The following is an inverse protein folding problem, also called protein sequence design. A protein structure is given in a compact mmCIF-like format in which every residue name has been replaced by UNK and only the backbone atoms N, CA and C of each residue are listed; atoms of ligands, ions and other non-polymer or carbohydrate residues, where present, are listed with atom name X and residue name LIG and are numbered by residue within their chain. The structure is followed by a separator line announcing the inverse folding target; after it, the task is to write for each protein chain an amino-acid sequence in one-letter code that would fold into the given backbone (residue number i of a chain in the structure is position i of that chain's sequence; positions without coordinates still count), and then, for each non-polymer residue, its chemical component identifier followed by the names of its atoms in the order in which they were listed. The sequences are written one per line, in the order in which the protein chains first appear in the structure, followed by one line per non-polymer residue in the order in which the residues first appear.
data_IF_508943346935
#
_entry.id   IF_508943346935
#
_cell.length_a   1.000
_cell.length_b   1.000
_cell.length_c   1.000
_cell.angle_alpha   90.00
_cell.angle_beta   90.00
_cell.angle_gamma   90.00
#
_symmetry.space_group_name_H-M   'P 1'
#
loop_
_entity.id
_entity.type
_entity.pdbx_description
1 polymer ?
#
# COMPACT_ATOMS: atom_id res chain seq x y z
N UNK A 1 15.80 28.01 1.70
CA UNK A 1 16.72 26.17 2.00
C UNK A 1 16.68 26.17 3.01
N UNK A 2 15.44 25.32 3.44
CA UNK A 2 15.41 24.64 4.55
C UNK A 2 16.11 23.91 5.05
N UNK A 3 17.22 23.50 6.02
CA UNK A 3 18.02 22.94 6.23
C UNK A 3 17.85 21.05 5.95
N UNK A 4 17.49 20.40 4.88
CA UNK A 4 17.32 19.36 4.47
C UNK A 4 18.11 18.39 5.20
N UNK A 5 18.31 17.68 6.69
CA UNK A 5 19.17 17.21 7.52
C UNK A 5 18.49 15.71 7.30
N UNK A 6 19.23 14.85 6.89
CA UNK A 6 18.98 13.13 6.70
C UNK A 6 18.29 12.93 8.32
N UNK A 7 17.17 12.68 8.59
CA UNK A 7 16.79 12.21 9.79
C UNK A 7 17.38 10.80 10.01
N UNK A 8 18.00 10.54 11.22
CA UNK A 8 18.37 9.17 12.49
C UNK A 8 17.19 8.39 11.81
N UNK A 9 17.18 7.89 10.70
CA UNK A 9 16.08 6.90 10.32
C UNK A 9 16.40 5.51 11.42
N UNK A 10 17.48 4.72 11.36
CA UNK A 10 18.21 3.58 11.43
C UNK A 10 18.71 3.59 12.61
N UNK A 11 18.52 3.02 14.01
CA UNK A 11 19.33 3.06 14.78
C UNK A 11 20.82 2.33 14.81
N UNK A 12 20.23 1.15 14.12
CA UNK A 12 21.50 -0.09 13.55
C UNK A 12 22.00 0.02 12.34
N UNK A 13 22.55 -1.40 11.60
CA UNK A 13 22.59 -1.38 10.08
C UNK A 13 21.06 -1.14 9.39
N UNK A 14 21.08 -0.72 8.08
CA UNK A 14 20.10 -0.71 7.37
C UNK A 14 19.17 -2.20 6.84
N UNK A 15 18.38 -2.46 7.44
CA UNK A 15 17.83 -4.00 7.15
C UNK A 15 17.33 -4.64 5.61
N UNK A 16 17.55 -5.19 5.07
CA UNK A 16 18.12 -6.21 4.02
C UNK A 16 16.27 -6.00 3.36
N UNK A 17 15.88 -5.08 2.00
CA UNK A 17 14.80 -5.27 1.40
C UNK A 17 14.26 -6.56 1.35
N UNK A 18 14.35 -7.84 1.31
CA UNK A 18 13.94 -8.90 0.86
C UNK A 18 13.36 -9.68 2.49
N UNK A 19 13.82 -9.13 3.56
CA UNK A 19 13.07 -9.72 5.23
C UNK A 19 12.62 -8.10 5.69
N UNK A 20 12.77 -7.62 5.41
CA UNK A 20 11.84 -6.06 6.31
C UNK A 20 10.89 -5.37 5.29
N UNK A 21 10.85 -5.89 3.79
CA UNK A 21 9.75 -5.06 3.04
C UNK A 21 9.65 -5.93 2.46
N UNK A 22 9.64 -6.92 1.80
CA UNK A 22 9.34 -8.33 1.02
C UNK A 22 8.22 -9.46 2.68
N UNK A 23 8.93 -9.54 3.33
CA UNK A 23 8.37 -10.04 4.68
C UNK A 23 7.32 -9.70 5.77
N UNK A 24 7.09 -7.96 5.22
CA UNK A 24 5.78 -7.34 6.07
C UNK A 24 4.37 -8.14 5.67
N UNK A 25 3.82 -9.04 6.49
CA UNK A 25 2.70 -9.60 6.06
C UNK A 25 2.04 -9.86 7.45
N UNK A 26 0.97 -10.79 7.74
CA UNK A 26 -0.37 -10.28 8.30
C UNK A 26 -1.45 -11.92 8.29
N UNK A 27 -1.59 -12.22 8.95
CA UNK A 27 -2.47 -13.39 9.41
C UNK A 27 -3.78 -13.30 9.34
N UNK A 28 -4.64 -14.08 8.31
CA UNK A 28 -5.80 -13.90 7.47
C UNK A 28 -6.59 -14.92 8.48
N UNK A 29 -8.10 -15.26 8.30
CA UNK A 29 -8.44 -16.05 8.18
C UNK A 29 -9.60 -15.85 6.55
N UNK A 30 -8.85 -17.19 5.45
CA UNK A 30 -9.98 -17.04 4.42
C UNK A 30 -10.77 -17.67 4.48
N UNK A 31 -11.42 -17.65 4.96
CA UNK A 31 -13.11 -18.10 5.03
C UNK A 31 -13.84 -16.77 5.38
N UNK A 32 -12.76 -15.91 6.71
CA UNK A 32 -13.77 -14.41 6.58
C UNK A 32 -13.33 -13.92 4.94
N UNK A 33 -12.48 -13.35 4.71
CA UNK A 33 -11.52 -12.73 3.29
C UNK A 33 -12.62 -12.90 2.65
N UNK A 34 -12.78 -14.21 2.04
CA UNK A 34 -13.85 -14.73 0.86
C UNK A 34 -14.98 -13.90 1.23
N UNK A 35 -16.01 -13.79 2.79
CA UNK A 35 -17.33 -13.96 2.87
C UNK A 35 -17.47 -11.90 2.64
N UNK A 36 -16.54 -11.49 2.60
CA UNK A 36 -16.36 -10.25 2.50
C UNK A 36 -16.46 -9.41 1.26
N UNK A 37 -16.17 -10.75 0.37
CA UNK A 37 -15.83 -10.49 -1.10
C UNK A 37 -17.39 -10.30 -1.97
N UNK A 38 -18.00 -9.33 -2.49
CA UNK A 38 -19.09 -9.60 -3.33
C UNK A 38 -18.81 -10.03 -4.37
N UNK A 39 -18.02 -10.65 -4.70
CA UNK A 39 -17.68 -12.19 -5.98
C UNK A 39 -16.25 -12.94 -5.53
N UNK A 40 -17.11 -13.97 -5.06
CA UNK A 40 -15.73 -14.95 -5.10
C UNK A 40 -14.61 -15.16 -5.82
N UNK A 41 -14.94 -14.83 -7.01
CA UNK A 41 -14.33 -14.54 -8.37
C UNK A 41 -13.15 -13.40 -8.08
N UNK A 42 -13.20 -12.65 -7.04
CA UNK A 42 -12.14 -11.34 -7.15
C UNK A 42 -10.91 -11.97 -6.06
N UNK A 43 -10.88 -13.64 -5.23
CA UNK A 43 -10.25 -14.03 -4.58
C UNK A 43 -9.22 -14.62 -5.44
N UNK A 44 -7.88 -14.00 -4.73
CA UNK A 44 -6.61 -14.53 -5.55
C UNK A 44 -6.24 -16.25 -5.69
N UNK A 45 -6.01 -16.72 -6.89
CA UNK A 45 -6.23 -18.01 -6.61
C UNK A 45 -4.52 -18.56 -5.26
N UNK A 46 -3.83 -17.46 -5.58
CA UNK A 46 -2.50 -17.88 -5.30
C UNK A 46 -2.76 -17.62 -3.50
N UNK A 47 -3.73 -16.91 -3.15
CA UNK A 47 -4.00 -17.40 -1.71
C UNK A 47 -4.53 -18.83 -1.39
N UNK A 48 -4.47 -19.16 -1.99
CA UNK A 48 -4.96 -20.93 -1.45
C UNK A 48 -3.88 -21.55 -1.31
N UNK A 49 -2.41 -21.30 -2.54
CA UNK A 49 -1.47 -21.94 -2.14
C UNK A 49 -0.81 -22.11 -1.18
N UNK A 50 -0.91 -20.95 0.13
CA UNK A 50 -0.26 -20.55 0.88
C UNK A 50 -0.18 -21.36 1.99
N UNK A 51 0.95 -21.42 3.28
CA UNK A 51 0.72 -22.68 4.15
C UNK A 51 -0.20 -22.56 4.66
N UNK A 52 -1.41 -22.94 5.20
CA UNK A 52 -2.18 -22.81 6.50
C UNK A 52 -1.57 -23.23 7.89
N UNK A 53 -1.79 -22.43 8.70
CA UNK A 53 -1.26 -22.07 10.31
C UNK A 53 -1.65 -23.30 10.56
N UNK A 54 -1.57 -23.94 11.75
CA UNK A 54 -2.13 -24.52 12.53
C UNK A 54 -3.66 -24.11 12.81
N UNK A 55 -4.05 -23.24 13.25
CA UNK A 55 -5.33 -22.39 13.28
C UNK A 55 -6.04 -22.15 12.08
N UNK A 56 -5.63 -23.11 10.83
CA UNK A 56 -6.21 -22.88 9.77
C UNK A 56 -6.20 -21.06 9.03
N UNK A 57 -5.63 -20.69 9.53
CA UNK A 57 -5.19 -19.14 9.18
C UNK A 57 -3.80 -19.04 8.26
N UNK A 58 -4.25 -18.08 7.10
CA UNK A 58 -2.92 -18.17 5.95
C UNK A 58 -2.25 -16.48 6.39
N UNK A 59 -0.79 -17.23 5.95
CA UNK A 59 -0.21 -14.76 6.30
C UNK A 59 0.33 -14.80 5.03
N UNK A 60 -0.36 -13.73 4.48
CA UNK A 60 -0.56 -12.67 3.78
C UNK A 60 0.52 -11.71 4.06
N UNK A 61 2.08 -11.86 3.01
CA UNK A 61 2.83 -10.87 2.79
C UNK A 61 2.87 -10.06 1.52
N UNK A 62 3.81 -9.05 1.58
CA UNK A 62 4.55 -8.10 -0.06
C UNK A 62 4.71 -8.86 -0.65
N UNK A 63 5.53 -10.33 -0.42
CA UNK A 63 5.99 -11.29 -1.44
C UNK A 63 4.69 -11.92 -2.00
N UNK A 64 3.76 -12.02 -1.63
CA UNK A 64 2.65 -13.20 -2.18
C UNK A 64 1.95 -11.88 -3.24
N UNK A 65 1.79 -10.75 -2.47
CA UNK A 65 0.88 -9.59 -2.93
C UNK A 65 1.84 -8.86 -4.54
N UNK A 66 3.22 -8.81 -4.20
CA UNK A 66 3.66 -8.84 -5.69
C UNK A 66 3.69 -9.97 -6.60
N UNK A 67 3.55 -11.04 -6.60
CA UNK A 67 3.26 -11.95 -7.29
C UNK A 67 2.00 -12.22 -8.13
N UNK A 68 0.95 -11.77 -7.04
CA UNK A 68 -0.48 -11.45 -7.56
C UNK A 68 -0.24 -10.54 -8.68
N UNK A 69 0.66 -9.60 -8.30
CA UNK A 69 0.21 -8.04 -9.07
C UNK A 69 1.35 -8.50 -10.34
N UNK A 70 2.34 -9.26 -10.70
CA UNK A 70 2.88 -9.87 -11.22
C UNK A 70 2.09 -10.59 -12.47
N UNK A 71 1.05 -11.43 -12.15
CA UNK A 71 0.22 -11.92 -12.90
C UNK A 71 -0.58 -11.07 -13.46
N UNK A 72 -1.37 -9.94 -12.49
CA UNK A 72 -2.15 -8.93 -12.76
C UNK A 72 -1.87 -8.05 -14.57
N UNK A 73 -0.29 -7.68 -14.46
CA UNK A 73 0.00 -6.83 -15.03
C UNK A 73 0.10 -7.58 -16.49
N UNK A 74 1.09 -8.73 -16.35
CA UNK A 74 0.91 -9.88 -17.46
C UNK A 74 -0.46 -10.34 -17.97
N UNK A 75 -1.19 -9.75 -17.21
CA UNK A 75 -2.70 -10.83 -18.01
C UNK A 75 -3.88 -9.43 -17.64
N UNK A 76 -3.40 -8.05 -18.15
CA UNK A 76 -3.84 -6.81 -17.68
C UNK A 76 -5.62 -6.33 -18.66
N UNK A 77 -5.38 -7.52 -19.44
CA UNK A 77 -6.88 -7.58 -20.76
C UNK A 77 -8.29 -8.33 -19.94
N UNK A 78 -7.86 -9.03 -19.02
CA UNK A 78 -9.02 -9.56 -17.95
C UNK A 78 -9.55 -8.30 -16.80
N UNK A 79 -10.22 -7.40 -16.97
CA UNK A 79 -10.74 -6.34 -15.64
C UNK A 79 -10.70 -6.95 -14.50
N UNK A 80 -10.93 -8.39 -14.14
CA UNK A 80 -11.26 -8.98 -13.14
C UNK A 80 -10.13 -9.31 -12.13
N UNK A 81 -8.83 -9.25 -12.85
CA UNK A 81 -7.27 -9.60 -12.53
C UNK A 81 -6.83 -8.26 -11.59
N UNK A 82 -7.51 -7.03 -12.11
CA UNK A 82 -7.42 -5.62 -11.19
C UNK A 82 -7.98 -6.09 -9.79
N UNK A 83 -9.28 -6.03 -10.00
CA UNK A 83 -9.68 -6.61 -8.57
C UNK A 83 -9.55 -7.47 -7.88
N UNK A 84 -8.93 -8.71 -8.51
CA UNK A 84 -7.71 -9.56 -7.68
C UNK A 84 -6.73 -9.17 -6.68
N UNK A 85 -5.96 -8.29 -7.44
CA UNK A 85 -5.05 -7.64 -7.13
C UNK A 85 -5.45 -6.69 -5.45
N UNK A 86 -6.72 -5.72 -5.99
CA UNK A 86 -7.12 -4.76 -5.04
C UNK A 86 -7.64 -5.68 -3.86
N UNK A 87 -8.19 -7.22 -3.95
CA UNK A 87 -8.60 -8.05 -2.63
C UNK A 87 -7.44 -8.38 -2.23
N UNK A 88 -6.29 -8.81 -2.54
CA UNK A 88 -5.08 -9.08 -2.45
C UNK A 88 -4.30 -7.70 -1.27
N UNK A 89 -4.64 -6.59 -2.03
CA UNK A 89 -4.10 -5.83 -0.91
C UNK A 89 -5.05 -5.27 -0.09
N UNK A 90 -6.28 -5.63 0.07
CA UNK A 90 -7.21 -5.32 1.18
C UNK A 90 -7.06 -6.16 2.24
N UNK A 91 -6.82 -7.61 2.26
CA UNK A 91 -6.57 -8.54 3.02
C UNK A 91 -5.07 -8.98 3.69
N UNK A 92 -4.13 -8.15 2.71
CA UNK A 92 -2.31 -8.04 3.12
C UNK A 92 -2.80 -6.48 4.19
N UNK A 93 -3.32 -5.22 3.87
CA UNK A 93 -3.40 -3.73 4.62
C UNK A 93 -4.05 -3.84 5.54
N UNK A 94 -5.62 -4.28 5.88
CA UNK A 94 -6.49 -3.37 6.46
C UNK A 94 -6.57 -4.94 7.48
N UNK A 95 -6.89 -3.67 8.76
CA UNK A 95 -7.26 -4.52 10.16
C UNK A 95 -8.42 -5.38 9.95
N UNK A 96 -8.19 -6.61 10.74
CA UNK A 96 -9.54 -7.83 10.57
C UNK A 96 -10.63 -7.28 11.32
N UNK A 97 -12.18 -7.55 10.78
CA UNK A 97 -13.48 -7.02 11.15
C UNK A 97 -13.56 -5.87 10.07
N UNK A 98 -14.28 -4.66 11.17
CA UNK A 98 -14.93 -4.04 10.45
C UNK A 98 -14.15 -2.73 9.38
N UNK A 99 -12.44 -3.12 9.61
CA UNK A 99 -11.54 -2.13 8.73
C UNK A 99 -11.69 -2.38 7.52
N UNK A 100 -11.61 -3.86 7.44
CA UNK A 100 -11.49 -4.59 6.28
C UNK A 100 -12.54 -4.84 5.74
N UNK A 101 -13.53 -5.00 5.93
CA UNK A 101 -15.20 -4.63 5.49
C UNK A 101 -15.50 -3.65 4.55
N UNK A 102 -14.66 -2.17 5.57
CA UNK A 102 -14.50 -1.06 5.07
C UNK A 102 -13.91 -1.11 3.69
N UNK A 103 -13.00 -1.64 3.39
CA UNK A 103 -12.04 -1.65 2.72
C UNK A 103 -12.30 -2.67 1.61
N UNK A 104 -13.41 -3.40 1.44
CA UNK A 104 -13.54 -3.79 0.60
C UNK A 104 -14.82 -3.60 -0.06
N UNK A 105 -15.82 -2.94 0.52
CA UNK A 105 -17.11 -2.04 -0.43
C UNK A 105 -16.47 -1.42 -1.09
N UNK A 106 -15.61 -0.68 -1.99
CA UNK A 106 -15.08 -0.18 -3.05
C UNK A 106 -15.33 -1.16 -4.71
N UNK A 107 -14.86 -2.66 -4.03
CA UNK A 107 -15.45 -3.79 -5.17
C UNK A 107 -16.56 -4.10 -5.31
N UNK A 108 -17.60 -3.55 -4.73
CA UNK A 108 -19.11 -3.77 -5.02
C UNK A 108 -19.49 -2.52 -6.12
N UNK A 109 -18.83 -1.60 -6.73
CA UNK A 109 -18.93 -0.58 -7.59
C UNK A 109 -18.83 -1.33 -8.87
N UNK A 110 -19.91 -1.31 -9.66
CA UNK A 110 -19.49 -1.78 -11.17
C UNK A 110 -18.21 -1.10 -11.95
N UNK A 111 -17.95 -0.03 -11.51
CA UNK A 111 -16.98 0.27 -12.44
C UNK A 111 -15.88 0.47 -11.65
N UNK A 112 -15.63 -0.52 -10.70
CA UNK A 112 -14.94 -0.88 -10.21
C UNK A 112 -13.07 -1.79 -11.19
N UNK A 113 -13.79 -2.58 -11.61
CA UNK A 113 -12.61 -3.56 -12.40
C UNK A 113 -12.02 -2.99 -13.42
N UNK A 114 -13.00 -1.47 -14.08
CA UNK A 114 -12.58 -0.99 -15.00
C UNK A 114 -11.19 -0.24 -14.46
N UNK A 115 -12.16 1.02 -13.76
CA UNK A 115 -11.06 2.02 -13.39
C UNK A 115 -10.06 1.95 -12.82
N UNK A 116 -9.79 0.37 -11.70
CA UNK A 116 -8.72 -0.21 -10.97
C UNK A 116 -7.45 -0.64 -12.46
N UNK A 117 -7.81 -0.97 -13.38
CA UNK A 117 -7.16 -1.50 -14.67
C UNK A 117 -7.06 -0.75 -15.15
N UNK A 118 -7.51 0.43 -15.18
CA UNK A 118 -6.83 1.74 -16.27
C UNK A 118 -6.16 2.43 -15.18
N UNK A 119 -6.22 2.27 -14.17
CA UNK A 119 -5.06 2.97 -12.80
C UNK A 119 -4.12 2.43 -12.23
N UNK A 120 -4.15 1.17 -12.95
CA UNK A 120 -2.62 0.12 -13.30
C UNK A 120 -2.11 0.02 -14.35
N UNK A 121 -2.87 0.60 -15.45
CA UNK A 121 -1.64 1.09 -16.87
C UNK A 121 -1.68 2.35 -16.84
N UNK A 122 -1.93 3.52 -16.02
CA UNK A 122 -1.55 4.74 -15.82
C UNK A 122 -0.15 4.95 -15.76
N UNK A 123 -0.29 4.52 -13.84
CA UNK A 123 0.83 4.15 -12.73
C UNK A 123 1.83 3.31 -13.95
N UNK A 124 2.24 2.64 -14.31
CA UNK A 124 2.85 2.21 -15.27
C UNK A 124 3.15 2.47 -16.67
N UNK A 125 2.17 3.33 -17.24
CA UNK A 125 2.43 4.13 -18.60
C UNK A 125 2.95 5.79 -18.13
N UNK A 126 2.44 6.26 -17.21
CA UNK A 126 2.63 7.82 -16.93
C UNK A 126 3.25 7.78 -15.38
N UNK A 127 3.21 7.14 -14.77
CA UNK A 127 4.05 7.31 -13.46
C UNK A 127 2.68 7.72 -12.09
N UNK A 128 3.92 7.58 -11.56
CA UNK A 128 2.59 7.71 -9.66
C UNK A 128 1.96 9.19 -9.63
N UNK A 129 2.47 9.94 -9.84
CA UNK A 129 1.49 11.37 -10.39
C UNK A 129 0.54 11.54 -10.77
N UNK A 130 0.67 10.96 -12.13
CA UNK A 130 -0.87 11.12 -12.98
C UNK A 130 -1.81 10.08 -12.51
N UNK A 131 -1.08 8.76 -12.01
CA UNK A 131 -2.37 8.11 -11.11
C UNK A 131 -3.27 8.44 -10.05
N UNK A 132 -1.97 8.42 -9.02
CA UNK A 132 -2.64 9.42 -7.62
C UNK A 132 -3.59 10.79 -8.17
N UNK A 133 -3.15 11.27 -9.10
CA UNK A 133 -4.03 12.30 -9.78
C UNK A 133 -5.64 12.07 -10.22
N UNK A 134 -5.73 11.20 -10.84
CA UNK A 134 -6.74 9.93 -11.77
C UNK A 134 -7.44 9.20 -10.94
N UNK A 135 -6.57 8.96 -9.90
CA UNK A 135 -7.75 8.36 -8.83
C UNK A 135 -8.20 9.01 -7.73
N UNK A 136 -7.54 10.32 -7.36
CA UNK A 136 -8.08 11.41 -6.65
C UNK A 136 -9.89 11.76 -6.72
N UNK A 137 -10.20 11.86 -5.19
CA UNK A 137 -11.98 12.22 -5.42
C UNK A 137 -12.24 13.28 -6.37
N UNK A 138 -13.31 13.07 -6.83
CA UNK A 138 -14.03 13.29 -8.11
C UNK A 138 -13.23 13.07 -9.37
N UNK A 139 -12.05 12.79 -9.57
CA UNK A 139 -11.36 12.41 -10.80
C UNK A 139 -11.96 11.45 -11.56
N UNK A 140 -11.67 11.40 -12.73
CA UNK A 140 -11.85 10.41 -14.32
C UNK A 140 -12.03 8.40 -13.67
N UNK A 141 -11.42 8.32 -12.69
CA UNK A 141 -10.79 6.96 -12.11
C UNK A 141 -11.31 6.92 -10.38
N UNK A 142 -11.90 7.64 -10.19
CA UNK A 142 -12.26 7.77 -8.58
C UNK A 142 -12.98 6.57 -8.56
N UNK A 143 -12.97 5.78 -7.25
CA UNK A 143 -13.88 5.01 -6.93
C UNK A 143 -14.51 5.30 -5.43
N UNK A 144 -15.99 5.22 -5.30
CA UNK A 144 -16.27 5.97 -3.75
C UNK A 144 -15.99 5.21 -3.00
N UNK A 145 -15.68 5.29 -1.62
CA UNK A 145 -14.89 4.82 -0.21
C UNK A 145 -13.60 4.18 -1.00
N UNK A 146 -13.03 4.25 -1.90
CA UNK A 146 -11.26 3.76 -2.19
C UNK A 146 -10.56 4.96 -1.86
N UNK A 147 -10.02 5.45 -0.65
CA UNK A 147 -9.05 6.17 -0.20
C UNK A 147 -7.52 6.17 -0.29
N UNK A 148 -6.85 7.45 -0.31
CA UNK A 148 -5.71 7.47 -0.74
C UNK A 148 -4.77 6.05 -0.24
N UNK A 149 -4.82 5.81 0.74
CA UNK A 149 -4.38 5.06 1.53
C UNK A 149 -4.23 3.65 0.80
N UNK A 150 -5.40 3.33 0.54
CA UNK A 150 -5.56 1.87 -0.55
C UNK A 150 -4.87 2.08 -2.18
N UNK A 151 -5.46 3.00 -2.70
CA UNK A 151 -4.96 3.38 -3.70
C UNK A 151 -3.28 3.54 -4.14
N UNK A 152 -2.50 4.20 -3.17
CA UNK A 152 -1.19 4.01 -2.86
C UNK A 152 -0.99 3.22 -3.10
N UNK A 153 -1.12 2.18 -2.25
CA UNK A 153 -1.05 0.29 -2.53
C UNK A 153 -1.45 -0.38 -3.37
N UNK A 154 -2.24 0.10 -4.54
CA UNK A 154 -2.74 -0.47 -5.56
C UNK A 154 -1.45 0.24 -6.77
N UNK A 155 -0.92 1.71 -6.56
CA UNK A 155 -0.10 1.91 -7.30
C UNK A 155 0.98 0.99 -7.33
N UNK A 156 1.67 1.12 -5.59
CA UNK A 156 2.60 0.53 -5.59
C UNK A 156 3.12 -1.03 -5.97
N UNK A 157 2.16 -1.85 -5.44
CA UNK A 157 2.43 -3.10 -5.78
C UNK A 157 2.49 -3.52 -7.77
N UNK A 158 1.45 -2.94 -8.28
CA UNK A 158 1.23 -2.85 -9.80
C UNK A 158 2.23 -1.98 -10.92
N UNK A 159 2.45 -0.82 -10.13
CA UNK A 159 3.43 -0.48 -10.87
C UNK A 159 5.13 -0.08 -10.39
N UNK A 160 5.16 -0.96 -9.19
CA UNK A 160 6.89 -0.98 -9.11
C UNK A 160 7.70 -1.57 -10.23
N UNK A 161 8.39 -0.76 -10.08
CA UNK A 161 9.70 -1.12 -11.49
C UNK A 161 9.08 -1.28 -12.89
N UNK A 162 8.19 -0.41 -13.18
CA UNK A 162 7.28 -0.38 -14.43
C UNK A 162 8.43 0.09 -15.54
N UNK A 163 9.21 1.39 -14.87
CA UNK A 163 10.05 2.13 -15.64
C UNK A 163 11.38 2.50 -15.48
N UNK A 164 12.71 2.06 -15.87
CA UNK A 164 13.83 2.78 -14.79
C UNK A 164 13.90 4.29 -14.27
N UNK A 165 13.42 5.31 -15.36
CA UNK A 165 13.15 6.57 -15.40
C UNK A 165 12.13 7.17 -14.67
N UNK A 166 11.22 6.23 -14.10
CA UNK A 166 10.12 6.82 -13.46
C UNK A 166 10.27 6.74 -12.29
N UNK A 167 10.07 7.62 -11.16
CA UNK A 167 9.62 7.72 -9.77
C UNK A 167 9.27 5.89 -9.56
N UNK A 168 9.75 5.44 -8.43
CA UNK A 168 8.76 4.37 -7.80
C UNK A 168 7.25 4.76 -7.48
N UNK A 169 6.27 3.98 -7.52
CA UNK A 169 5.13 4.40 -6.71
C UNK A 169 5.16 3.96 -5.07
N UNK A 170 5.09 4.85 -4.43
CA UNK A 170 5.43 4.79 -2.94
C UNK A 170 3.71 4.55 -2.09
N UNK A 171 3.62 3.78 -0.72
CA UNK A 171 2.56 3.58 -0.17
C UNK A 171 2.49 5.14 0.78
N UNK A 172 1.51 5.70 0.97
CA UNK A 172 0.99 6.48 1.75
C UNK A 172 -0.21 6.40 2.27
N UNK A 173 -0.06 5.93 3.61
CA UNK A 173 -1.20 5.78 4.50
C UNK A 173 -1.16 6.81 5.65
N UNK A 174 -2.33 6.21 6.70
CA UNK A 174 -1.84 7.18 7.77
C UNK A 174 -0.80 7.22 8.77
N UNK A 175 -0.03 5.94 8.74
CA UNK A 175 0.73 5.42 9.24
C UNK A 175 2.27 6.12 8.37
N UNK A 176 2.37 5.98 7.46
CA UNK A 176 3.61 6.40 7.02
C UNK A 176 3.35 8.18 7.10
N UNK A 177 2.49 8.73 6.67
CA UNK A 177 1.97 10.27 7.20
C UNK A 177 2.39 10.51 9.13
N UNK A 178 2.06 9.85 9.76
CA UNK A 178 2.26 9.92 10.86
C UNK A 178 4.22 9.76 11.06
N UNK A 179 4.65 8.72 10.17
CA UNK A 179 6.32 8.50 10.17
C UNK A 179 7.20 9.83 9.89
N UNK A 180 6.65 10.57 8.76
CA UNK A 180 7.05 11.61 7.97
C UNK A 180 6.95 12.67 9.38
N UNK A 181 5.83 13.18 9.41
CA UNK A 181 5.45 13.97 11.15
C UNK A 181 6.54 13.83 11.85
N UNK A 182 6.75 12.85 12.64
CA UNK A 182 7.69 12.21 13.35
C UNK A 182 8.96 12.73 12.69
N UNK A 183 9.66 12.35 12.00
CA UNK A 183 10.79 12.28 11.65
C UNK A 183 11.09 13.61 10.80
N UNK A 184 10.81 14.12 10.43
CA UNK A 184 10.87 15.92 9.66
C UNK A 184 10.28 16.88 10.63
N UNK A 185 9.54 16.65 11.69
CA UNK A 185 8.68 18.04 12.38
C UNK A 185 8.07 18.46 11.88
N UNK A 186 7.69 18.45 10.74
CA UNK A 186 6.61 19.22 9.79
C UNK A 186 5.09 18.46 9.26
N UNK A 187 4.56 19.25 9.38
CA UNK A 187 2.61 19.20 8.37
C UNK A 187 2.96 17.93 7.45
N UNK A 188 2.41 16.76 7.65
CA UNK A 188 2.14 16.70 6.57
C UNK A 188 0.22 15.69 6.56
N UNK A 189 0.47 15.56 5.24
CA UNK A 189 -1.47 15.28 5.34
C UNK A 189 -1.60 14.42 3.93
N UNK A 190 -2.51 13.54 3.83
CA UNK A 190 -3.12 12.56 2.66
C UNK A 190 -3.52 13.79 1.64
N UNK A 191 -2.30 14.12 0.63
CA UNK A 191 -2.76 14.87 -0.23
C UNK A 191 -2.05 14.46 -1.78
N UNK A 192 -2.03 14.96 -3.09
CA UNK A 192 -1.21 14.83 -4.09
C UNK A 192 0.15 15.64 -3.63
N UNK A 193 -0.02 16.68 -3.39
CA UNK A 193 1.20 17.41 -3.32
C UNK A 193 2.08 17.09 -2.21
N UNK A 194 1.81 16.57 -1.04
CA UNK A 194 2.45 15.85 0.22
C UNK A 194 3.27 14.52 -0.84
N UNK A 195 2.20 13.74 -1.15
CA UNK A 195 2.73 12.61 -1.92
C UNK A 195 3.64 12.54 -2.68
N UNK A 196 3.63 13.85 -3.56
CA UNK A 196 4.92 14.12 -4.54
C UNK A 196 6.60 14.32 -4.03
N UNK A 197 6.02 15.40 -3.04
CA UNK A 197 6.88 15.65 -2.09
C UNK A 197 7.53 14.09 -1.18
N UNK A 198 6.84 13.51 -0.72
CA UNK A 198 7.36 12.23 -0.04
C UNK A 198 7.81 11.10 -0.84
N UNK A 199 7.97 10.94 -1.87
CA UNK A 199 8.10 10.24 -3.05
C UNK A 199 9.84 11.14 -3.24
N UNK A 200 10.05 11.97 -3.79
CA UNK A 200 11.11 12.90 -3.69
C UNK A 200 12.18 12.78 -2.34
N UNK A 201 11.65 12.71 -1.32
CA UNK A 201 12.61 12.76 -0.23
C UNK A 201 12.66 11.37 0.15
N UNK A 202 11.91 10.35 -0.04
CA UNK A 202 12.38 9.15 -0.11
C UNK A 202 13.49 8.73 -0.80
N UNK A 203 13.30 9.28 -2.42
CA UNK A 203 14.58 8.77 -2.44
C UNK A 203 16.04 9.35 -2.48
N UNK A 204 15.77 10.97 -1.72
CA UNK A 204 16.64 11.15 -1.17
C UNK A 204 17.31 10.70 0.14
N UNK A 205 16.36 9.86 1.05
CA UNK A 205 17.30 9.31 2.32
C UNK A 205 17.54 8.27 1.49
N UNK A 206 17.03 7.71 0.35
CA UNK A 206 17.09 5.88 -0.04
C UNK A 206 18.96 6.23 -0.47
N UNK A 207 19.06 7.41 -1.42
CA UNK A 207 20.54 7.61 -1.64
C UNK A 207 21.51 7.57 -0.45
N UNK A 208 21.01 8.15 0.56
CA UNK A 208 21.59 8.58 1.60
C UNK A 208 22.02 7.36 2.77
N UNK A 209 20.92 6.76 2.65
CA UNK A 209 21.53 4.95 3.52
C UNK A 209 21.43 4.30 2.31
N UNK A 210 21.70 4.52 1.48
CA UNK A 210 22.24 3.48 0.78
C UNK A 210 21.30 1.77 0.38
N UNK A 211 20.11 2.35 0.14
CA UNK A 211 19.14 1.37 0.28
C UNK A 211 17.80 1.72 -0.58
N UNK A 212 16.88 0.31 -0.72
CA UNK A 212 15.59 1.05 -1.88
C UNK A 212 14.86 2.05 -1.00
N UNK A 213 14.31 2.62 -1.58
CA UNK A 213 12.74 3.82 -1.68
C UNK A 213 11.89 3.27 -0.61
N UNK A 214 11.33 1.24 -0.98
CA UNK A 214 10.63 1.42 0.04
C UNK A 214 10.90 0.47 1.00
N UNK A 215 12.38 0.79 1.27
CA UNK A 215 12.86 0.63 3.03
C UNK A 215 12.54 1.75 3.46
N UNK A 216 12.57 2.95 3.27
CA UNK A 216 12.63 3.60 3.56
C UNK A 216 10.90 4.30 4.28
N UNK A 217 9.96 3.94 3.10
CA UNK A 217 8.37 4.07 3.54
C UNK A 217 8.17 2.49 4.17
N UNK A 218 8.71 1.53 4.36
CA UNK A 218 8.67 0.84 5.57
C UNK A 218 9.17 1.42 6.84
N UNK A 219 10.08 1.83 6.63
CA UNK A 219 10.33 2.51 8.33
C UNK A 219 9.81 3.89 8.70
N UNK A 220 9.08 4.44 7.47
CA UNK A 220 8.62 5.75 8.19
C UNK A 220 7.06 4.83 8.92
N UNK A 221 6.34 3.85 7.79
CA UNK A 221 5.36 2.91 8.37
C UNK A 221 5.27 2.72 10.03
N UNK A 222 6.73 2.11 10.22
CA UNK A 222 6.83 1.33 11.56
C UNK A 222 7.38 2.92 12.24
N UNK A 223 7.76 3.64 12.49
CA UNK A 223 7.80 4.67 13.34
C UNK A 223 6.11 5.70 13.44
N UNK A 224 5.68 5.56 12.44
CA UNK A 224 4.20 6.43 12.35
C UNK A 224 3.26 5.12 13.51
N UNK A 225 3.44 4.17 13.42
CA UNK A 225 2.40 2.76 14.08
C UNK A 225 3.11 2.72 15.70
N UNK A 226 4.33 2.86 15.87
CA UNK A 226 4.73 2.81 17.37
C UNK A 226 4.56 3.85 17.92
N UNK A 227 3.48 4.40 18.05
CA UNK A 227 2.47 5.54 18.89
C UNK A 227 1.82 4.76 19.76
N UNK A 228 2.58 5.20 21.52
CA UNK A 228 1.60 4.76 23.26
C UNK A 228 0.31 4.90 22.69
N UNK A 229 -0.45 3.85 22.94
CA UNK A 229 -1.55 4.06 23.37
C UNK A 229 -2.01 5.36 24.22
N UNK A 230 -2.95 6.13 23.85
CA UNK A 230 -3.21 7.17 24.76
C UNK A 230 -3.59 6.78 26.16
N UNK A 231 -2.98 6.69 27.06
CA UNK A 231 -3.43 6.71 28.54
C UNK A 231 -4.68 6.93 28.50
N UNK A 232 -5.72 6.33 29.27
CA UNK A 232 -7.41 6.29 29.73
C UNK A 232 -7.14 7.85 30.63
N UNK A 233 -8.41 8.69 30.27
CA UNK A 233 -8.84 9.22 31.00
C UNK A 233 -9.04 9.33 32.80
N UNK A 234 -8.00 9.24 33.74
CA UNK A 234 -8.38 9.06 34.65
C UNK A 234 -9.59 9.80 35.15
N UNK A 235 -10.64 8.77 36.03
CA UNK A 235 -11.84 9.61 36.58
C UNK A 235 -11.40 10.64 37.60
N UNK A 236 -11.85 11.51 37.87
CA UNK A 236 -12.05 12.68 38.51
C UNK A 236 -12.98 13.74 38.47
#
# INVERSE_FOLDING_TARGET
MADSSVPKLFDEQVPLRTEYVLGQGFTRDPGYCKSVLPDERMWPSELDQLPAQPNGRIRIDRTVVFAIAQRVVAELTDPRSATQLHAAIIFWGAPPGQSTARAARPLSSDNAPSRLTEAIKVVRSEGAASAYKAMGRHQRLWIPGLGPSYFTKLMYFAGYDAKPYMSQPLIMDDNVVAGLRKSTGQQWEVSLEHYLRYIDLAKDWAYEFDTEVDVIERRLFEIGSSSPTASAPSTR
#
